data_IF_935210628820
#
_entry.id   IF_935210628820
#
_cell.length_a   1.000
_cell.length_b   1.000
_cell.length_c   1.000
_cell.angle_alpha   90.00
_cell.angle_beta   90.00
_cell.angle_gamma   90.00
#
_symmetry.space_group_name_H-M   'P 1'
#
loop_
_entity.id
_entity.type
_entity.pdbx_description
1 polymer ?
#
# COMPACT_ATOMS: atom_id res chain seq x y z
N UNK A 1 12.46 34.53 -27.73
CA UNK A 1 13.26 33.29 -27.47
C UNK A 1 12.89 33.44 -26.21
N UNK A 2 11.73 32.90 -25.51
CA UNK A 2 11.84 33.21 -24.04
C UNK A 2 12.14 31.61 -23.31
N UNK A 3 12.15 31.54 -22.70
CA UNK A 3 13.85 30.06 -22.09
C UNK A 3 12.15 30.05 -21.19
N UNK A 4 11.46 28.65 -21.30
CA UNK A 4 10.65 27.81 -20.09
C UNK A 4 11.76 27.40 -19.11
N UNK A 5 11.47 27.51 -17.87
CA UNK A 5 12.41 26.80 -16.55
C UNK A 5 11.42 25.78 -16.85
N UNK A 6 12.28 24.66 -16.95
CA UNK A 6 12.05 23.42 -16.26
C UNK A 6 12.11 22.96 -14.87
N UNK A 7 10.83 22.60 -14.38
CA UNK A 7 10.81 22.64 -12.86
C UNK A 7 11.04 21.04 -12.52
N UNK A 8 11.94 20.88 -11.89
CA UNK A 8 12.43 19.83 -12.49
C UNK A 8 11.86 18.90 -10.73
N UNK A 9 10.88 18.32 -11.08
CA UNK A 9 10.48 17.18 -9.91
C UNK A 9 11.57 16.37 -9.43
N UNK A 10 11.59 16.66 -7.85
CA UNK A 10 12.14 16.05 -6.94
C UNK A 10 11.89 14.27 -6.93
N UNK A 11 12.81 13.51 -7.41
CA UNK A 11 12.71 12.43 -7.08
C UNK A 11 12.93 11.95 -5.36
N UNK A 12 11.57 11.58 -5.56
CA UNK A 12 11.20 11.09 -3.87
C UNK A 12 12.42 9.48 -3.91
N UNK A 13 13.00 10.00 -3.30
CA UNK A 13 14.05 8.66 -3.03
C UNK A 13 13.13 7.48 -2.20
N UNK A 14 13.73 6.29 -2.95
CA UNK A 14 13.22 5.20 -1.87
C UNK A 14 13.87 4.93 -0.53
N UNK A 15 13.25 4.37 0.34
CA UNK A 15 13.98 4.12 1.45
C UNK A 15 14.92 2.99 1.20
N UNK A 16 14.32 2.31 0.72
CA UNK A 16 15.26 0.69 0.31
C UNK A 16 16.95 1.07 -0.43
N UNK A 17 17.00 2.09 -1.13
CA UNK A 17 18.16 1.83 -2.03
C UNK A 17 19.32 2.44 -0.89
N UNK A 18 19.64 3.66 0.37
CA UNK A 18 20.24 3.77 1.01
C UNK A 18 20.66 2.50 1.56
N UNK A 19 22.15 2.06 1.47
CA UNK A 19 23.34 1.56 1.60
C UNK A 19 23.96 0.34 1.01
N UNK A 20 23.99 0.16 -0.32
CA UNK A 20 24.90 -0.20 -0.99
C UNK A 20 26.17 0.95 -1.61
N UNK A 21 27.15 0.91 -1.13
CA UNK A 21 28.06 1.82 -1.77
C UNK A 21 28.54 1.62 -2.94
N UNK A 22 28.24 0.06 -3.46
CA UNK A 22 28.41 -0.31 -5.16
C UNK A 22 27.60 0.21 -6.14
N UNK A 23 26.21 0.76 -5.51
CA UNK A 23 25.20 0.56 -6.28
C UNK A 23 25.77 1.70 -7.54
N UNK A 24 25.70 1.52 -9.07
CA UNK A 24 25.89 2.65 -9.77
C UNK A 24 24.41 3.58 -9.46
N UNK A 25 24.44 4.69 -9.89
CA UNK A 25 22.99 5.90 -10.47
C UNK A 25 22.55 5.64 -11.26
N UNK A 26 21.20 5.25 -10.55
CA UNK A 26 20.11 5.23 -11.80
C UNK A 26 20.42 6.07 -12.61
N UNK A 27 19.70 5.42 -14.24
CA UNK A 27 19.75 6.24 -15.18
C UNK A 27 18.72 7.14 -14.76
N UNK A 28 19.23 8.70 -15.58
CA UNK A 28 18.04 9.84 -15.08
C UNK A 28 16.68 9.42 -15.90
N UNK A 29 15.63 9.97 -15.38
CA UNK A 29 13.95 10.21 -16.23
C UNK A 29 14.41 10.72 -17.24
N UNK A 30 13.99 9.71 -18.55
CA UNK A 30 14.22 10.50 -19.80
C UNK A 30 13.13 10.88 -20.15
N UNK A 31 11.78 11.28 -19.38
CA UNK A 31 11.03 12.07 -19.99
C UNK A 31 11.09 13.67 -19.32
N UNK A 32 10.65 14.35 -19.98
CA UNK A 32 11.40 16.15 -19.34
C UNK A 32 9.48 16.79 -19.11
N UNK A 33 9.27 17.07 -18.14
CA UNK A 33 7.93 18.05 -17.49
C UNK A 33 8.24 19.30 -17.96
N UNK A 34 7.10 19.83 -18.95
CA UNK A 34 6.84 20.92 -19.62
C UNK A 34 6.28 22.17 -18.75
N UNK A 35 5.23 21.63 -18.48
CA UNK A 35 4.16 22.33 -17.38
C UNK A 35 3.40 21.23 -16.67
N UNK A 36 2.29 21.30 -15.84
CA UNK A 36 1.92 20.66 -14.93
C UNK A 36 0.56 21.28 -14.96
N UNK A 37 -0.69 20.81 -14.78
CA UNK A 37 -1.77 21.28 -13.93
C UNK A 37 -2.90 20.14 -13.54
N UNK A 38 -4.09 20.88 -12.46
CA UNK A 38 -4.59 19.79 -11.71
C UNK A 38 -6.25 20.11 -12.65
N UNK A 39 -6.32 18.65 -13.07
CA UNK A 39 -7.36 18.54 -13.85
C UNK A 39 -8.63 18.02 -13.10
N UNK A 40 -8.97 17.48 -12.51
CA UNK A 40 -9.48 16.86 -11.23
C UNK A 40 -9.10 16.72 -9.74
N UNK A 41 -10.02 16.56 -8.70
CA UNK A 41 -9.54 16.87 -7.17
C UNK A 41 -10.83 16.62 -6.60
N UNK A 42 -10.65 15.40 -5.53
CA UNK A 42 -11.60 15.13 -4.52
C UNK A 42 -11.03 14.49 -3.38
N UNK A 43 -11.83 14.78 -2.35
CA UNK A 43 -11.38 14.14 -0.85
C UNK A 43 -10.08 13.35 -0.56
N UNK A 44 -10.34 12.24 -2.03
CA UNK A 44 -9.04 11.05 -1.70
C UNK A 44 -7.98 11.03 -2.74
N UNK A 45 -8.37 11.94 -3.94
CA UNK A 45 -6.92 11.90 -5.23
C UNK A 45 -7.21 13.40 -5.23
N UNK A 46 -5.82 13.53 -6.55
CA UNK A 46 -6.12 14.40 -7.04
C UNK A 46 -5.54 13.87 -8.51
N UNK A 47 -5.69 14.36 -9.77
CA UNK A 47 -5.50 13.85 -11.18
C UNK A 47 -4.50 15.19 -11.60
N UNK A 48 -3.39 15.34 -12.03
CA UNK A 48 -2.48 15.94 -12.24
C UNK A 48 -2.18 15.54 -13.84
N UNK A 49 -1.93 16.37 -14.96
CA UNK A 49 -1.95 16.01 -15.88
C UNK A 49 -0.55 17.14 -16.51
N UNK A 50 0.47 16.53 -16.94
CA UNK A 50 2.04 16.76 -17.20
C UNK A 50 1.88 16.50 -19.01
N UNK A 51 2.12 18.56 -19.24
CA UNK A 51 2.61 18.21 -20.62
C UNK A 51 4.26 18.20 -20.76
N UNK A 52 4.52 17.07 -21.29
CA UNK A 52 5.87 16.45 -20.96
C UNK A 52 6.89 16.08 -22.87
N UNK A 53 8.10 15.91 -22.39
CA UNK A 53 9.05 16.16 -23.65
C UNK A 53 9.55 14.56 -23.30
N UNK A 54 8.94 13.90 -24.41
CA UNK A 54 8.71 12.04 -24.46
C UNK A 54 10.71 11.64 -24.85
N UNK A 55 10.92 10.42 -24.25
CA UNK A 55 12.02 10.11 -24.62
C UNK A 55 12.47 10.16 -26.01
N UNK A 56 11.82 10.29 -26.96
CA UNK A 56 12.21 10.26 -28.31
C UNK A 56 12.23 12.02 -28.88
N UNK A 57 12.33 12.56 -28.21
CA UNK A 57 11.94 14.25 -28.02
C UNK A 57 10.88 14.75 -28.49
N UNK A 58 9.58 13.87 -28.86
CA UNK A 58 8.10 14.66 -29.18
C UNK A 58 7.61 14.68 -27.81
N UNK A 59 6.67 16.24 -28.31
CA UNK A 59 5.50 16.55 -27.27
C UNK A 59 4.56 14.88 -26.86
N UNK A 60 4.20 14.77 -25.57
CA UNK A 60 2.63 14.47 -25.22
C UNK A 60 2.77 14.78 -24.29
N UNK A 61 1.09 14.01 -23.32
CA UNK A 61 0.87 14.29 -22.08
C UNK A 61 1.42 12.73 -21.32
N UNK A 62 0.99 13.53 -19.95
CA UNK A 62 1.36 12.18 -18.99
C UNK A 62 0.35 12.69 -17.74
N UNK A 63 -0.81 11.63 -17.64
CA UNK A 63 -1.47 11.93 -16.51
C UNK A 63 -1.09 10.46 -15.12
N UNK A 64 -1.39 11.72 -14.19
CA UNK A 64 -0.45 11.22 -12.81
C UNK A 64 -2.06 10.90 -11.55
N UNK A 65 -2.25 10.17 -11.04
CA UNK A 65 -3.13 9.90 -10.15
C UNK A 65 -2.51 9.89 -9.00
N UNK A 66 -2.50 11.40 -8.03
CA UNK A 66 -2.11 11.38 -6.78
C UNK A 66 -3.19 11.40 -5.76
N UNK A 67 -3.02 10.45 -4.47
CA UNK A 67 -3.79 10.06 -3.89
C UNK A 67 -3.08 10.75 -2.59
N UNK A 68 -4.24 11.09 -1.63
CA UNK A 68 -3.75 11.98 -0.51
C UNK A 68 -2.94 11.84 0.53
N UNK A 69 -3.61 10.17 0.93
CA UNK A 69 -2.86 10.32 2.08
C UNK A 69 -1.74 8.56 1.38
N UNK A 70 -1.06 8.22 1.92
CA UNK A 70 -0.26 6.91 2.26
C UNK A 70 -1.03 6.02 2.42
N UNK A 71 -0.70 4.58 1.57
CA UNK A 71 -1.70 3.43 2.30
C UNK A 71 -1.14 2.93 3.00
N UNK A 72 -1.75 2.34 4.09
CA UNK A 72 -1.35 1.73 5.15
C UNK A 72 -2.09 0.19 5.39
N UNK A 73 -1.60 -1.04 5.20
CA UNK A 73 -1.93 -2.39 5.41
C UNK A 73 -1.38 -3.23 6.75
N UNK A 74 -1.76 -3.96 7.33
CA UNK A 74 -1.27 -4.79 8.68
C UNK A 74 -1.69 -6.28 8.73
N UNK A 75 -1.08 -6.61 8.47
CA UNK A 75 -1.64 -8.03 8.70
C UNK A 75 -1.85 -9.13 10.25
N UNK A 76 -2.83 -9.18 10.94
CA UNK A 76 -2.76 -9.50 12.25
C UNK A 76 -2.74 -11.45 12.03
N UNK A 77 -1.84 -11.54 13.00
CA UNK A 77 -1.11 -13.29 13.25
C UNK A 77 -1.46 -13.86 14.64
N UNK A 78 -1.85 -14.10 14.55
CA UNK A 78 -2.37 -15.07 15.85
C UNK A 78 -1.37 -16.08 16.21
N UNK A 79 -1.33 -16.31 17.45
CA UNK A 79 -0.28 -17.51 18.05
C UNK A 79 -0.63 -19.22 17.72
N UNK A 80 -1.62 -18.84 17.12
CA UNK A 80 -1.93 -21.02 16.32
C UNK A 80 -1.40 -20.72 14.34
N UNK A 81 -1.17 -19.45 14.44
CA UNK A 81 -1.06 -19.32 12.94
C UNK A 81 -1.85 -18.64 12.32
N UNK A 82 -3.51 -18.54 12.54
CA UNK A 82 -4.61 -17.86 11.85
C UNK A 82 -4.40 -16.43 11.58
N UNK A 83 -5.22 -15.75 10.60
CA UNK A 83 -4.93 -14.20 10.26
C UNK A 83 -6.54 -13.81 10.34
N UNK A 84 -6.12 -12.60 10.95
CA UNK A 84 -7.66 -11.85 10.59
C UNK A 84 -7.73 -11.25 9.20
N UNK A 85 -8.50 -11.02 8.55
CA UNK A 85 -9.15 -10.10 7.75
C UNK A 85 -10.22 -9.86 8.00
N UNK A 86 -10.63 -8.13 7.07
CA UNK A 86 -11.84 -7.74 6.83
C UNK A 86 -12.60 -7.83 5.86
N UNK A 87 -13.55 -7.53 5.86
CA UNK A 87 -14.73 -7.85 4.81
C UNK A 87 -14.90 -6.77 3.79
N UNK A 88 -15.59 -6.14 2.99
CA UNK A 88 -16.21 -5.03 2.54
C UNK A 88 -16.34 -5.16 1.27
N UNK A 89 -17.61 -4.25 0.80
CA UNK A 89 -17.74 -3.86 -0.71
C UNK A 89 -16.98 -2.69 -1.25
N UNK A 90 -16.54 -3.11 -1.89
CA UNK A 90 -15.41 -1.93 -3.06
C UNK A 90 -16.22 -1.45 -4.26
N UNK A 91 -16.67 -0.13 -3.60
CA UNK A 91 -17.83 0.52 -4.71
C UNK A 91 -16.59 0.61 -6.20
N UNK A 92 -15.52 0.58 -6.46
CA UNK A 92 -14.89 0.58 -8.00
C UNK A 92 -15.23 -1.05 -8.56
N UNK A 93 -15.12 -1.77 -7.75
CA UNK A 93 -15.11 -3.01 -8.19
C UNK A 93 -16.86 -3.69 -8.49
N UNK A 94 -17.48 -3.00 -7.99
CA UNK A 94 -18.72 -4.09 -7.54
C UNK A 94 -18.53 -4.54 -6.83
N UNK A 95 -18.31 -5.31 -5.81
CA UNK A 95 -18.19 -6.56 -5.51
C UNK A 95 -17.11 -6.81 -4.19
N UNK A 96 -17.88 -7.64 -3.37
CA UNK A 96 -17.00 -7.89 -2.08
C UNK A 96 -16.06 -8.37 -1.78
N UNK A 97 -14.98 -8.37 -1.16
CA UNK A 97 -13.87 -8.07 -0.93
C UNK A 97 -13.11 -8.37 -0.21
N UNK A 98 -12.39 -9.63 0.28
CA UNK A 98 -11.73 -9.95 1.74
C UNK A 98 -9.78 -9.25 1.91
N UNK A 99 -9.99 -8.82 2.74
CA UNK A 99 -9.01 -7.99 3.15
C UNK A 99 -8.08 -7.92 4.54
N UNK A 100 -6.97 -7.64 4.16
CA UNK A 100 -6.04 -7.09 5.84
C UNK A 100 -6.61 -6.00 6.28
N UNK A 101 -6.77 -5.49 7.19
CA UNK A 101 -7.00 -3.79 7.67
C UNK A 101 -6.28 -2.92 7.34
N UNK A 102 -6.39 -2.39 6.88
CA UNK A 102 -6.23 -1.22 5.82
C UNK A 102 -6.33 0.43 5.88
N UNK A 103 -6.02 0.97 5.80
CA UNK A 103 -6.01 2.60 5.86
C UNK A 103 -5.32 3.77 5.38
N UNK A 104 -5.53 5.14 4.89
CA UNK A 104 -4.83 6.14 4.59
C UNK A 104 -4.19 6.33 5.25
N UNK A 105 -2.96 6.43 5.51
CA UNK A 105 -1.93 7.28 6.33
C UNK A 105 -1.70 8.85 6.29
N UNK A 106 -2.97 9.50 6.78
CA UNK A 106 -1.93 11.04 6.86
C UNK A 106 -0.73 11.61 6.98
N UNK A 107 -0.16 12.37 6.35
CA UNK A 107 1.36 13.16 6.93
C UNK A 107 1.79 13.54 7.87
N UNK A 108 0.78 13.76 8.94
CA UNK A 108 0.36 13.82 10.10
C UNK A 108 0.75 12.82 11.27
N UNK A 109 0.95 11.71 10.77
CA UNK A 109 0.98 10.36 11.29
C UNK A 109 1.64 9.17 10.36
N UNK A 110 2.70 8.75 11.57
CA UNK A 110 3.53 7.43 10.80
C UNK A 110 3.02 6.15 10.41
N UNK A 111 3.18 5.80 9.34
CA UNK A 111 2.60 4.21 8.82
C UNK A 111 2.65 3.41 9.99
N UNK A 112 3.55 2.92 11.32
CA UNK A 112 3.38 2.04 12.24
C UNK A 112 1.94 2.88 13.03
N UNK A 113 1.88 4.04 13.15
CA UNK A 113 0.93 4.79 13.94
C UNK A 113 -0.55 4.19 13.26
N UNK A 114 -0.58 4.48 11.70
CA UNK A 114 -1.71 4.32 11.03
C UNK A 114 -2.13 2.68 11.48
N UNK A 115 -1.07 1.90 11.08
CA UNK A 115 -1.28 0.53 11.32
C UNK A 115 -2.12 -0.01 12.36
N UNK A 116 -1.34 0.39 13.29
CA UNK A 116 -2.22 0.55 14.81
C UNK A 116 -3.34 0.79 15.29
N UNK A 117 -3.90 1.90 14.38
CA UNK A 117 -4.86 2.49 14.55
C UNK A 117 -6.21 1.95 13.44
N UNK A 118 -5.76 1.69 12.52
CA UNK A 118 -6.71 0.96 11.71
C UNK A 118 -6.77 -0.69 12.13
N UNK A 119 -5.49 -1.23 12.21
CA UNK A 119 -6.33 -2.88 13.21
C UNK A 119 -7.20 -2.56 14.58
N UNK A 120 -7.02 -1.65 15.16
CA UNK A 120 -7.86 -1.20 16.28
C UNK A 120 -9.18 -0.83 16.11
N UNK A 121 -9.39 0.30 14.94
CA UNK A 121 -10.99 0.97 14.55
C UNK A 121 -11.30 -0.16 13.94
N UNK A 122 -10.99 -1.26 12.83
CA UNK A 122 -11.53 -1.89 12.07
C UNK A 122 -12.13 -3.56 12.79
N UNK A 123 -10.75 -3.83 13.51
CA UNK A 123 -11.13 -5.33 13.80
C UNK A 123 -11.19 -5.33 16.02
N UNK A 124 -10.92 -4.18 16.26
CA UNK A 124 -11.47 -4.02 17.68
C UNK A 124 -10.02 -5.06 18.16
N UNK A 125 -8.80 -5.10 17.69
CA UNK A 125 -7.52 -5.98 18.00
C UNK A 125 -6.81 -4.66 18.06
N UNK A 126 -5.51 -4.88 19.22
CA UNK A 126 -4.36 -4.54 19.33
C UNK A 126 -3.03 -5.51 19.64
N UNK A 127 -2.01 -4.96 18.95
CA UNK A 127 -0.73 -5.94 18.59
C UNK A 127 0.78 -5.38 19.73
N UNK A 128 1.09 -5.86 19.80
CA UNK A 128 2.03 -5.97 20.94
C UNK A 128 3.49 -5.26 20.30
N UNK A 129 3.60 -6.24 19.15
CA UNK A 129 4.45 -5.96 18.03
C UNK A 129 4.07 -5.54 16.89
N UNK A 130 4.62 -4.76 15.93
CA UNK A 130 4.25 -4.64 14.67
C UNK A 130 5.59 -4.90 13.59
N UNK A 131 6.15 -5.23 12.82
CA UNK A 131 7.17 -5.82 11.78
C UNK A 131 6.69 -4.91 10.64
N UNK A 132 7.69 -4.16 9.98
CA UNK A 132 7.40 -3.91 8.57
C UNK A 132 7.63 -5.07 7.36
N UNK A 133 7.39 -6.02 6.55
CA UNK A 133 7.31 -6.73 5.95
C UNK A 133 7.65 -6.44 4.37
N UNK A 134 7.06 -5.51 4.16
CA UNK A 134 6.94 -4.90 2.44
C UNK A 134 6.50 -3.35 2.15
N UNK A 135 7.13 -2.73 1.38
CA UNK A 135 7.02 -1.81 0.70
C UNK A 135 6.77 -2.05 -0.82
N UNK A 136 5.47 -1.10 -1.19
CA UNK A 136 4.62 -1.72 -2.83
C UNK A 136 4.73 -0.26 -3.03
N UNK A 137 4.83 -0.38 -4.86
CA UNK A 137 3.98 0.76 -5.45
C UNK A 137 3.06 0.11 -5.98
N UNK A 138 1.63 0.77 -6.24
CA UNK A 138 0.39 -0.10 -6.19
C UNK A 138 -0.39 0.16 -8.06
N UNK A 139 0.34 0.75 -8.51
CA UNK A 139 0.42 1.43 -9.98
C UNK A 139 1.10 2.23 -10.48
N UNK A 140 2.55 1.98 -10.67
CA UNK A 140 3.87 3.06 -10.70
C UNK A 140 3.93 3.60 -11.34
N UNK A 141 3.06 2.93 -12.90
CA UNK A 141 2.80 3.61 -14.58
C UNK A 141 2.30 4.87 -14.37
N UNK A 142 1.27 5.26 -13.65
CA UNK A 142 -0.09 6.27 -13.58
C UNK A 142 -0.25 6.56 -12.37
N UNK A 143 0.26 5.87 -11.18
CA UNK A 143 0.09 6.97 -9.76
C UNK A 143 1.64 6.79 -8.85
N UNK A 144 2.08 7.65 -8.15
CA UNK A 144 2.84 7.98 -6.96
C UNK A 144 2.63 7.26 -5.61
N UNK A 145 1.28 6.11 -5.68
CA UNK A 145 0.91 5.85 -4.52
C UNK A 145 1.84 4.38 -4.09
N UNK A 146 2.66 4.63 -2.73
CA UNK A 146 3.17 3.60 -1.95
C UNK A 146 2.38 3.25 -1.11
N UNK A 147 2.27 2.09 -0.56
CA UNK A 147 2.01 1.02 0.16
C UNK A 147 3.35 0.81 1.06
N UNK A 148 2.72 0.76 2.64
CA UNK A 148 3.60 0.27 3.80
C UNK A 148 2.86 -0.94 4.32
N UNK A 149 3.48 -2.33 4.51
CA UNK A 149 2.46 -3.51 4.86
C UNK A 149 3.40 -3.74 5.93
N UNK A 150 2.83 -3.92 7.16
CA UNK A 150 2.65 -4.50 8.47
C UNK A 150 2.24 -5.58 8.85
N UNK A 151 3.08 -6.42 9.71
CA UNK A 151 2.74 -8.10 10.59
C UNK A 151 2.36 -7.32 11.68
N UNK A 152 0.94 -7.84 12.48
CA UNK A 152 1.30 -7.94 13.53
C UNK A 152 1.32 -8.92 14.79
N UNK A 153 1.79 -8.81 15.61
CA UNK A 153 2.13 -10.01 16.83
C UNK A 153 1.43 -9.83 17.56
N UNK A 154 1.64 -10.61 18.61
CA UNK A 154 1.07 -10.44 20.02
C UNK A 154 0.00 -9.74 20.12
N UNK A 155 -1.13 -10.38 19.83
CA UNK A 155 -2.67 -10.05 19.53
C UNK A 155 -3.31 -10.02 20.98
N UNK A 156 -4.16 -8.85 21.16
CA UNK A 156 -5.28 -8.45 22.11
C UNK A 156 -6.76 -8.22 21.62
N UNK A 157 -7.74 -8.94 22.15
CA UNK A 157 -8.80 -8.45 21.57
C UNK A 157 -9.61 -7.44 22.79
N UNK A 158 -10.08 -6.62 22.41
CA UNK A 158 -11.26 -5.23 22.30
C UNK A 158 -12.66 -5.52 21.39
N UNK A 159 -13.20 -4.64 22.04
CA UNK A 159 -14.27 -4.85 20.96
C UNK A 159 -13.85 -3.74 19.70
N UNK A 160 -14.92 -4.01 18.56
CA UNK A 160 -14.21 -2.73 17.66
C UNK A 160 -15.06 -1.70 17.22
N UNK A 161 -14.33 -0.62 16.98
CA UNK A 161 -14.72 0.73 17.50
C UNK A 161 -15.19 1.33 15.68
N UNK A 162 -15.30 0.46 14.45
CA UNK A 162 -15.06 1.83 13.55
C UNK A 162 -15.92 2.65 13.33
N UNK A 163 -15.16 3.86 12.65
CA UNK A 163 -15.65 5.03 12.79
C UNK A 163 -16.73 4.75 11.70
N UNK A 164 -17.80 5.44 11.21
CA UNK A 164 -19.19 5.92 10.13
C UNK A 164 -19.84 4.61 9.69
N UNK A 165 -19.81 4.68 8.62
CA UNK A 165 -21.12 4.22 7.23
C UNK A 165 -20.24 2.87 7.43
N UNK A 166 -19.24 2.67 7.70
CA UNK A 166 -18.64 1.34 7.14
C UNK A 166 -18.96 -0.37 7.83
N UNK A 167 -19.98 -1.10 7.00
CA UNK A 167 -20.06 -2.50 7.90
C UNK A 167 -19.17 -3.18 7.17
N UNK A 168 -18.06 -2.90 7.91
CA UNK A 168 -17.09 -4.19 7.73
C UNK A 168 -17.47 -5.82 8.69
N UNK A 169 -17.13 -6.81 7.71
CA UNK A 169 -17.14 -7.78 8.68
C UNK A 169 -15.67 -8.49 8.61
N UNK A 170 -15.75 -8.61 10.65
CA UNK A 170 -14.37 -9.06 10.39
C UNK A 170 -14.17 -10.80 10.49
N UNK A 171 -13.17 -11.31 10.75
CA UNK A 171 -13.31 -12.61 10.17
C UNK A 171 -11.86 -12.89 10.77
N UNK A 172 -11.74 -14.62 11.75
CA UNK A 172 -10.41 -15.31 11.98
C UNK A 172 -10.48 -16.39 10.85
N UNK A 173 -9.56 -16.30 10.13
CA UNK A 173 -8.86 -17.22 9.22
C UNK A 173 -7.69 -18.57 9.29
N UNK A 174 -8.20 -19.37 9.56
CA UNK A 174 -6.62 -20.48 9.59
C UNK A 174 -5.77 -20.32 8.42
N UNK A 175 -4.44 -20.24 8.35
CA UNK A 175 -3.69 -20.08 7.39
C UNK A 175 -3.88 -20.74 6.58
N UNK A 176 -4.29 -21.87 6.44
CA UNK A 176 -3.74 -22.89 4.98
C UNK A 176 -5.48 -22.05 4.18
N UNK A 177 -6.72 -21.93 4.65
CA UNK A 177 -7.29 -21.63 4.15
C UNK A 177 -7.49 -19.83 3.76
N UNK A 178 -6.88 -18.67 4.28
CA UNK A 178 -6.31 -17.91 3.79
C UNK A 178 -5.52 -17.65 2.44
N UNK A 179 -4.34 -18.72 2.86
CA UNK A 179 -3.66 -18.79 1.84
C UNK A 179 -4.03 -19.59 0.24
N UNK A 180 -5.00 -20.51 0.92
CA UNK A 180 -5.74 -21.41 -0.57
C UNK A 180 -6.78 -20.03 -1.18
N UNK A 181 -7.24 -18.78 -0.12
CA UNK A 181 -7.65 -18.12 -0.80
C UNK A 181 -6.98 -16.99 -2.01
N UNK A 182 -5.79 -17.00 -1.26
CA UNK A 182 -4.85 -16.00 -2.38
C UNK A 182 -4.72 -17.00 -3.67
N UNK A 183 -4.31 -18.33 -3.77
CA UNK A 183 -4.01 -19.15 -4.69
C UNK A 183 -5.26 -19.03 -5.52
N UNK A 184 -6.03 -19.10 -4.94
CA UNK A 184 -7.51 -19.43 -5.90
C UNK A 184 -7.87 -17.90 -6.51
N UNK A 185 -7.11 -16.71 -6.00
CA UNK A 185 -8.17 -15.71 -6.44
C UNK A 185 -9.18 -15.02 -5.98
N UNK A 186 -9.42 -15.81 -4.80
CA UNK A 186 -10.59 -14.89 -4.10
C UNK A 186 -10.11 -14.24 -3.02
N UNK A 187 -8.73 -13.70 -2.95
CA UNK A 187 -8.35 -12.61 -3.00
C UNK A 187 -7.74 -11.75 -3.50
N UNK A 188 -8.10 -10.72 -4.09
CA UNK A 188 -7.33 -9.79 -5.47
C UNK A 188 -7.02 -8.85 -4.90
N UNK A 189 -6.51 -8.15 -3.60
CA UNK A 189 -6.62 -7.08 -3.16
C UNK A 189 -4.55 -7.28 -3.02
N UNK A 190 -4.27 -5.62 -3.44
CA UNK A 190 -3.03 -6.19 -3.64
C UNK A 190 -2.19 -6.18 -2.22
N UNK A 191 -2.16 -5.07 -1.11
CA UNK A 191 -1.53 -5.50 0.09
C UNK A 191 -2.25 -6.67 0.97
N UNK A 192 -2.73 -7.34 0.33
CA UNK A 192 -3.01 -8.33 0.96
C UNK A 192 -3.01 -10.08 0.53
N UNK A 193 -2.25 -10.02 -0.67
CA UNK A 193 -1.92 -10.89 -1.47
C UNK A 193 -0.20 -10.60 -1.26
N UNK A 194 0.05 -9.32 -1.04
CA UNK A 194 1.33 -9.11 -0.52
C UNK A 194 1.81 -9.98 0.54
N UNK A 195 1.02 -9.47 1.79
CA UNK A 195 1.25 -9.39 3.04
C UNK A 195 1.27 -11.34 3.29
N UNK A 196 -0.11 -11.45 2.83
CA UNK A 196 -0.07 -13.01 2.86
C UNK A 196 1.12 -13.85 2.48
N UNK A 197 1.45 -13.65 0.89
CA UNK A 197 2.46 -14.61 0.49
C UNK A 197 3.72 -14.19 1.13
N UNK A 198 4.15 -12.67 1.55
CA UNK A 198 5.42 -12.84 2.19
C UNK A 198 5.34 -13.60 3.95
N UNK A 199 4.09 -13.77 4.31
CA UNK A 199 4.28 -14.62 5.66
C UNK A 199 4.00 -16.25 5.11
N UNK A 200 3.74 -16.57 3.88
CA UNK A 200 3.75 -18.09 3.72
C UNK A 200 5.19 -18.40 3.08
N UNK A 201 6.32 -16.88 2.45
CA UNK A 201 7.79 -16.80 2.45
C UNK A 201 8.33 -17.76 3.60
N UNK A 202 7.92 -16.89 5.15
CA UNK A 202 8.69 -16.84 6.24
C UNK A 202 8.09 -17.89 7.34
N UNK A 203 6.90 -18.49 6.69
CA UNK A 203 7.02 -19.90 7.14
C UNK A 203 7.58 -20.94 6.87
N UNK A 204 7.99 -20.97 5.09
CA UNK A 204 8.83 -21.77 4.09
C UNK A 204 10.39 -22.10 5.48
N UNK A 205 10.94 -20.84 5.57
CA UNK A 205 11.83 -20.35 6.06
C UNK A 205 12.09 -20.87 7.22
N UNK A 206 11.07 -20.81 8.31
CA UNK A 206 10.79 -21.49 9.30
C UNK A 206 10.90 -23.04 9.89
N UNK A 207 10.47 -23.62 8.70
CA UNK A 207 10.35 -25.14 8.43
C UNK A 207 11.14 -25.64 8.59
N UNK A 208 12.19 -24.64 7.32
CA UNK A 208 14.03 -24.92 7.06
C UNK A 208 14.75 -25.09 8.20
N UNK A 209 14.54 -24.67 9.35
CA UNK A 209 15.22 -24.65 10.10
C UNK A 209 14.71 -25.41 11.52
N UNK A 210 13.81 -26.15 11.24
CA UNK A 210 13.13 -26.71 12.22
C UNK A 210 13.69 -28.51 12.18
#
# INVERSE_FOLDING_TARGET
MRRLALTRAAARLHPGHMNDPTAEPAPPNPWATVSSRIVYQNPWIRVREDQVLRPDGEPGIYGVVEFKNTAVGVLPVEEDGSIWLVGQHRYPLDSYSWEIPEGGCPESESPEETARRELLEETGITAASLELIGTSHLSNSVCDEVAYIFRATGLSHGQSMPEGVEKLQVARVPWGRAWEMVRRGEITDSMSVIAITNEAVRKLEGSARS
#
